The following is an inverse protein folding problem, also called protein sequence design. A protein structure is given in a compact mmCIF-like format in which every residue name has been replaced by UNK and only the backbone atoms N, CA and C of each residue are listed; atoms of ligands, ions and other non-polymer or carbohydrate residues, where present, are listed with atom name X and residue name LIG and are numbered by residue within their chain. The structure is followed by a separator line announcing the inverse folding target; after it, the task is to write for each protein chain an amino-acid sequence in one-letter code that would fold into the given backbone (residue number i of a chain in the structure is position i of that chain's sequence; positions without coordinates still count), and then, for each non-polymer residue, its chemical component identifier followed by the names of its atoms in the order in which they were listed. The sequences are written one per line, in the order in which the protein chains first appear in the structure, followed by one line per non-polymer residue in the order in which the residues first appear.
data_IF_281467133330
#
_entry.id   IF_281467133330
#
_cell.length_a   1.000
_cell.length_b   1.000
_cell.length_c   1.000
_cell.angle_alpha   90.00
_cell.angle_beta   90.00
_cell.angle_gamma   90.00
#
_symmetry.space_group_name_H-M   'P 1'
#
loop_
_entity.id
_entity.type
_entity.pdbx_description
1 polymer ?
#
# COMPACT_ATOMS: atom_id res chain seq x y z
N UNK A 1 -48.55 3.26 -45.70
CA UNK A 1 -47.77 2.04 -44.91
C UNK A 1 -47.76 1.27 -45.93
N UNK A 2 -46.65 0.88 -46.21
CA UNK A 2 -46.02 -0.27 -46.78
C UNK A 2 -45.08 -0.71 -45.87
N UNK A 3 -44.53 -1.66 -45.93
CA UNK A 3 -42.94 -2.51 -45.15
C UNK A 3 -41.91 -2.88 -46.24
N UNK A 4 -41.02 -2.35 -45.88
CA UNK A 4 -39.66 -2.85 -46.98
C UNK A 4 -38.39 -3.25 -46.22
N UNK A 5 -38.73 -4.28 -45.32
CA UNK A 5 -36.88 -5.18 -46.32
C UNK A 5 -35.97 -5.21 -45.44
N UNK A 6 -35.22 -6.04 -44.79
CA UNK A 6 -33.95 -6.78 -44.49
C UNK A 6 -32.82 -6.07 -45.30
N UNK A 7 -31.89 -5.92 -44.50
CA UNK A 7 -30.37 -5.52 -44.84
C UNK A 7 -29.68 -6.72 -43.60
N UNK A 8 -29.03 -7.86 -44.13
CA UNK A 8 -28.12 -8.64 -43.71
C UNK A 8 -26.60 -7.48 -43.71
N UNK A 9 -25.99 -7.53 -42.60
CA UNK A 9 -24.32 -7.57 -42.55
C UNK A 9 -23.78 -8.24 -41.53
N UNK A 10 -22.80 -8.92 -42.41
CA UNK A 10 -21.77 -9.90 -42.14
C UNK A 10 -21.15 -9.55 -40.77
N UNK A 11 -21.01 -10.97 -40.19
CA UNK A 11 -20.37 -11.27 -39.09
C UNK A 11 -18.39 -10.93 -39.72
N UNK A 12 -17.58 -10.79 -39.10
CA UNK A 12 -16.48 -10.94 -39.28
C UNK A 12 -15.81 -10.37 -37.51
N UNK A 13 -15.18 -11.85 -37.32
CA UNK A 13 -14.31 -11.81 -35.98
C UNK A 13 -13.03 -11.44 -36.80
N UNK A 14 -11.88 -10.59 -35.93
CA UNK A 14 -10.84 -10.55 -36.40
C UNK A 14 -9.31 -11.59 -35.12
N UNK A 15 -9.51 -12.55 -35.38
CA UNK A 15 -8.31 -13.61 -34.53
C UNK A 15 -7.45 -13.01 -34.08
N UNK A 16 -6.78 -14.07 -32.80
CA UNK A 16 -6.06 -13.54 -31.89
C UNK A 16 -4.29 -13.85 -32.70
N UNK A 17 -3.83 -12.60 -32.64
CA UNK A 17 -2.40 -12.49 -31.91
C UNK A 17 -2.25 -12.59 -31.16
N UNK A 18 -1.75 -13.77 -30.91
CA UNK A 18 -0.79 -13.99 -29.28
C UNK A 18 0.95 -13.63 -29.47
N UNK A 19 0.90 -12.73 -29.34
CA UNK A 19 2.18 -12.44 -28.79
C UNK A 19 3.51 -12.52 -27.89
N UNK A 20 3.38 -13.59 -27.92
CA UNK A 20 4.79 -14.41 -27.10
C UNK A 20 5.77 -13.42 -26.95
N UNK A 21 5.73 -12.64 -25.66
CA UNK A 21 7.28 -12.12 -25.15
C UNK A 21 7.92 -13.34 -25.19
N UNK A 22 9.17 -13.49 -25.48
CA UNK A 22 10.73 -14.18 -25.30
C UNK A 22 10.93 -13.69 -24.22
N UNK A 23 10.94 -14.04 -23.19
CA UNK A 23 12.11 -13.33 -21.59
C UNK A 23 13.49 -13.67 -22.31
N UNK A 24 14.64 -12.92 -22.13
CA UNK A 24 16.18 -13.49 -22.70
C UNK A 24 16.31 -14.32 -20.87
N UNK A 25 16.83 -15.99 -21.50
CA UNK A 25 17.81 -16.56 -20.23
C UNK A 25 18.66 -15.87 -19.85
N UNK A 26 18.71 -15.32 -18.41
CA UNK A 26 20.29 -15.17 -18.15
C UNK A 26 20.54 -16.50 -16.79
N UNK A 27 21.81 -17.49 -17.44
CA UNK A 27 22.04 -18.55 -17.10
C UNK A 27 23.90 -17.64 -16.92
N UNK A 28 23.94 -17.26 -15.62
CA UNK A 28 25.38 -17.08 -15.38
C UNK A 28 26.03 -17.69 -14.37
N UNK A 29 26.92 -19.00 -15.29
CA UNK A 29 27.65 -19.53 -14.50
C UNK A 29 28.58 -18.92 -12.89
N UNK A 30 28.07 -19.73 -12.06
CA UNK A 30 29.17 -19.59 -10.49
C UNK A 30 29.99 -20.54 -10.33
N UNK A 31 31.12 -20.52 -10.00
CA UNK A 31 31.42 -21.91 -9.95
C UNK A 31 31.45 -21.70 -8.02
N UNK A 32 30.92 -22.72 -7.37
CA UNK A 32 31.18 -23.29 -6.27
C UNK A 32 33.10 -23.50 -5.67
N UNK A 33 33.67 -22.45 -4.70
CA UNK A 33 34.42 -22.95 -3.98
C UNK A 33 34.28 -21.68 -2.80
N UNK A 34 34.60 -22.47 -1.78
CA UNK A 34 35.16 -23.46 -0.87
C UNK A 34 35.19 -23.65 0.86
N UNK A 35 33.85 -24.24 1.46
CA UNK A 35 34.46 -23.99 2.72
C UNK A 35 35.95 -24.10 3.18
N UNK A 36 36.49 -22.73 4.12
CA UNK A 36 37.27 -22.99 4.83
C UNK A 36 36.94 -22.22 6.45
N UNK A 37 36.79 -23.62 7.33
CA UNK A 37 36.53 -22.86 9.22
C UNK A 37 37.62 -22.36 9.04
N UNK A 38 37.74 -21.07 9.91
CA UNK A 38 38.87 -20.46 11.10
C UNK A 38 37.90 -19.89 11.86
N UNK A 39 38.22 -20.79 13.50
CA UNK A 39 37.96 -20.73 14.46
C UNK A 39 39.12 -19.58 15.28
N UNK A 40 38.72 -18.42 14.93
CA UNK A 40 39.01 -17.48 16.52
C UNK A 40 38.20 -17.08 17.38
N UNK A 41 38.84 -17.52 18.68
CA UNK A 41 37.95 -17.07 19.88
C UNK A 41 38.01 -15.59 19.94
N UNK A 42 37.15 -14.85 19.98
CA UNK A 42 37.01 -13.37 20.36
C UNK A 42 36.19 -13.42 21.42
N UNK A 43 36.34 -12.68 22.84
CA UNK A 43 36.02 -12.86 23.73
C UNK A 43 35.36 -11.61 23.21
N UNK A 44 33.78 -11.81 23.65
CA UNK A 44 32.61 -10.74 24.01
C UNK A 44 32.52 -10.12 25.49
N UNK A 45 32.90 -8.82 25.55
CA UNK A 45 31.71 -8.15 26.44
C UNK A 45 30.71 -8.20 26.76
N UNK A 46 30.09 -8.52 27.93
CA UNK A 46 28.93 -8.49 28.44
C UNK A 46 28.20 -7.23 27.80
N UNK A 47 27.04 -7.48 26.85
CA UNK A 47 26.37 -6.52 26.51
C UNK A 47 25.19 -6.30 27.75
N UNK A 48 25.22 -4.43 27.58
CA UNK A 48 23.92 -4.01 28.61
C UNK A 48 22.67 -3.87 28.37
N UNK A 49 22.16 -4.22 29.80
CA UNK A 49 20.23 -4.87 29.51
C UNK A 49 19.87 -3.56 28.55
N UNK A 50 19.52 -4.03 27.23
CA UNK A 50 18.59 -3.18 26.63
C UNK A 50 17.20 -2.99 27.25
N UNK A 51 16.95 -1.89 27.44
CA UNK A 51 15.85 -1.32 27.70
C UNK A 51 14.69 -1.60 27.15
N UNK A 52 13.76 -2.37 28.02
CA UNK A 52 12.32 -3.06 27.07
C UNK A 52 11.87 -2.65 26.25
N UNK A 53 12.20 -3.17 25.12
CA UNK A 53 11.35 -3.23 24.07
C UNK A 53 10.15 -2.84 24.04
N UNK A 54 9.04 -2.61 24.22
CA UNK A 54 7.83 -2.76 24.30
C UNK A 54 7.67 -2.72 22.86
N UNK A 55 6.50 -4.03 23.07
CA UNK A 55 5.90 -4.85 21.89
C UNK A 55 6.34 -3.80 20.09
N UNK A 56 6.78 -4.57 19.37
CA UNK A 56 7.03 -3.89 18.32
C UNK A 56 5.90 -3.26 17.61
N UNK A 57 5.25 -2.11 17.11
CA UNK A 57 4.15 -1.90 17.04
C UNK A 57 4.08 -2.07 15.71
N UNK A 58 2.55 -3.11 15.47
CA UNK A 58 2.62 -3.69 14.35
C UNK A 58 2.48 -3.07 13.04
N UNK A 59 4.17 -2.86 12.15
CA UNK A 59 4.42 -1.49 11.59
C UNK A 59 3.64 -1.89 10.34
N UNK A 60 3.11 -0.43 9.42
CA UNK A 60 2.41 -0.38 8.06
C UNK A 60 4.00 -0.66 7.51
N UNK A 61 4.08 -1.05 6.23
CA UNK A 61 5.32 -0.93 5.31
C UNK A 61 6.02 -0.04 4.91
N UNK A 62 5.47 1.12 5.76
CA UNK A 62 6.24 2.60 5.41
C UNK A 62 7.18 3.08 6.07
N UNK A 63 7.86 4.20 6.57
CA UNK A 63 9.25 4.18 7.35
C UNK A 63 9.07 5.89 8.13
N UNK A 64 8.93 5.76 9.30
CA UNK A 64 8.95 7.84 9.50
C UNK A 64 9.42 8.64 8.71
N UNK A 65 10.99 8.00 8.57
CA UNK A 65 11.40 9.38 7.39
C UNK A 65 11.41 9.14 6.27
N UNK A 66 10.21 8.56 5.41
CA UNK A 66 9.26 8.75 4.26
C UNK A 66 8.45 9.57 4.70
N UNK A 67 7.84 10.03 6.12
CA UNK A 67 6.75 11.04 6.34
C UNK A 67 7.51 12.45 6.74
N UNK A 68 8.45 12.47 6.97
CA UNK A 68 9.16 13.19 7.91
C UNK A 68 8.72 14.65 7.67
N UNK A 69 8.01 15.48 6.60
CA UNK A 69 7.64 16.75 5.64
C UNK A 69 6.15 16.91 5.96
N UNK A 70 5.54 15.53 6.15
CA UNK A 70 4.13 15.76 6.38
C UNK A 70 3.76 16.99 7.34
N UNK A 71 2.67 17.80 7.13
CA UNK A 71 2.79 18.79 7.69
C UNK A 71 0.93 18.77 8.55
N UNK A 72 0.27 18.20 7.28
CA UNK A 72 -1.50 17.74 7.37
C UNK A 72 -1.77 16.77 7.24
N UNK A 73 -2.79 16.01 7.58
CA UNK A 73 -3.65 14.98 6.83
C UNK A 73 -4.67 15.56 6.88
N UNK A 74 -5.42 15.23 5.18
CA UNK A 74 -6.78 15.84 5.00
C UNK A 74 -7.77 14.53 4.36
N UNK A 75 -8.74 14.66 4.91
CA UNK A 75 -9.76 13.66 4.98
C UNK A 75 -10.49 13.85 4.10
N UNK A 76 -11.04 13.21 3.30
CA UNK A 76 -12.04 13.30 2.00
C UNK A 76 -13.66 12.70 2.47
N UNK A 77 -13.75 12.00 3.52
CA UNK A 77 -14.88 11.43 3.56
C UNK A 77 -14.70 11.33 5.51
N UNK A 78 -15.92 10.37 5.99
CA UNK A 78 -15.93 9.92 7.72
C UNK A 78 -15.00 8.97 7.72
N UNK A 79 -14.64 8.88 8.19
CA UNK A 79 -13.64 7.81 9.30
C UNK A 79 -14.35 6.57 9.96
N UNK A 80 -15.02 7.28 10.95
CA UNK A 80 -16.02 6.00 11.65
C UNK A 80 -16.70 4.96 10.95
N UNK A 81 -16.78 4.89 9.65
CA UNK A 81 -17.83 3.56 8.75
C UNK A 81 -16.04 2.87 8.49
N UNK A 82 -14.67 3.42 8.39
CA UNK A 82 -13.86 2.50 8.24
C UNK A 82 -12.65 2.23 8.89
N UNK A 83 -12.85 0.75 8.85
CA UNK A 83 -12.25 -0.04 9.76
C UNK A 83 -10.40 -0.02 9.36
N UNK A 84 -10.52 0.47 7.65
CA UNK A 84 -9.15 0.50 7.55
C UNK A 84 -8.92 1.26 6.48
N UNK A 85 -7.82 2.10 6.09
CA UNK A 85 -7.38 2.34 4.70
C UNK A 85 -6.12 2.53 4.37
N UNK A 86 -5.90 2.01 2.58
CA UNK A 86 -4.43 1.55 2.32
C UNK A 86 -3.73 2.88 2.51
N UNK A 87 -2.82 2.84 2.85
CA UNK A 87 -1.77 4.06 2.33
C UNK A 87 -0.74 3.63 1.62
N UNK A 88 -0.39 4.55 0.68
CA UNK A 88 1.04 4.65 -0.14
C UNK A 88 1.64 6.22 -0.37
N UNK A 89 2.63 5.82 -0.98
CA UNK A 89 3.47 7.73 -1.62
C UNK A 89 3.60 7.53 -3.00
N UNK A 90 3.02 8.64 -2.93
CA UNK A 90 2.09 9.10 -4.49
C UNK A 90 2.85 10.30 -4.53
N UNK A 91 3.53 10.04 -6.23
CA UNK A 91 4.35 11.48 -6.65
C UNK A 91 3.52 12.85 -7.22
N UNK A 92 3.62 13.65 -6.87
CA UNK A 92 2.97 14.80 -6.62
C UNK A 92 3.87 15.98 -7.43
N UNK A 93 2.96 17.02 -8.29
CA UNK A 93 3.96 18.24 -8.76
C UNK A 93 3.80 19.05 -7.43
N UNK A 94 2.46 18.96 -6.46
CA UNK A 94 2.65 20.21 -5.54
C UNK A 94 3.08 19.46 -4.36
N UNK A 95 3.40 20.65 -3.27
CA UNK A 95 3.06 20.10 -2.09
C UNK A 95 1.63 19.82 -1.13
N UNK A 96 0.55 20.82 -1.76
CA UNK A 96 -0.14 20.50 -1.11
C UNK A 96 -1.60 20.44 -2.01
N UNK A 97 -2.62 20.63 -1.72
CA UNK A 97 -3.67 20.53 -2.37
C UNK A 97 -4.36 18.72 -2.68
N UNK A 98 -5.53 18.92 -3.29
CA UNK A 98 -5.61 17.53 -3.63
C UNK A 98 -4.62 16.70 -4.50
N UNK A 99 -4.18 15.70 -4.63
CA UNK A 99 -2.96 15.01 -5.59
C UNK A 99 -4.31 14.33 -6.66
N UNK A 100 -3.79 14.85 -7.74
CA UNK A 100 -4.10 13.84 -8.92
C UNK A 100 -4.40 12.34 -8.60
N UNK A 101 -5.57 11.94 -9.12
CA UNK A 101 -5.79 10.40 -8.43
C UNK A 101 -6.04 9.48 -9.66
N UNK A 102 -5.05 8.50 -9.75
CA UNK A 102 -5.10 7.54 -11.14
C UNK A 102 -4.91 5.91 -10.93
N UNK A 103 -5.55 5.41 -9.62
CA UNK A 103 -5.87 4.44 -9.38
C UNK A 103 -7.06 4.10 -9.18
N UNK A 104 -7.20 2.11 -9.22
CA UNK A 104 -8.12 1.79 -9.12
C UNK A 104 -8.80 2.53 -7.45
N UNK A 105 -10.06 1.91 -7.68
CA UNK A 105 -10.62 2.55 -6.49
C UNK A 105 -10.68 4.25 -6.19
N UNK A 106 -10.77 4.19 -5.08
CA UNK A 106 -11.26 5.75 -4.95
C UNK A 106 -10.00 6.43 -3.69
N UNK A 107 -9.90 7.57 -3.69
CA UNK A 107 -8.80 8.47 -2.86
C UNK A 107 -10.03 8.94 -1.57
N UNK A 108 -9.51 8.10 -0.57
CA UNK A 108 -10.32 9.01 0.99
C UNK A 108 -9.29 9.69 1.78
N UNK A 109 -8.39 9.99 1.52
CA UNK A 109 -7.70 11.33 1.60
C UNK A 109 -6.24 11.57 1.35
N UNK A 110 -5.78 12.18 1.54
CA UNK A 110 -3.92 12.24 1.37
C UNK A 110 -3.56 13.08 2.76
N UNK A 111 -2.03 13.47 2.61
CA UNK A 111 -1.08 14.21 3.42
C UNK A 111 -0.73 15.70 2.56
N UNK A 112 -0.18 16.51 2.94
CA UNK A 112 0.11 17.77 2.87
C UNK A 112 1.76 17.84 2.88
N UNK A 113 2.45 18.19 2.64
CA UNK A 113 3.60 18.29 2.68
C UNK A 113 4.30 19.92 3.15
N UNK A 114 4.69 19.98 4.00
CA UNK A 114 5.57 21.10 4.81
C UNK A 114 6.14 21.81 3.37
N UNK A 115 7.36 23.13 3.77
CA UNK A 115 7.98 23.80 3.13
C UNK A 115 9.16 23.58 2.78
N UNK A 116 9.76 22.76 3.49
CA UNK A 116 11.18 22.34 4.07
C UNK A 116 10.94 20.99 3.17
N UNK A 117 9.88 20.02 2.44
CA UNK A 117 10.17 19.14 2.07
C UNK A 117 10.93 19.31 0.62
N UNK A 118 11.55 18.07 0.06
CA UNK A 118 12.20 18.48 -1.18
C UNK A 118 11.41 17.39 -2.35
N UNK A 119 11.40 18.37 -3.88
CA UNK A 119 11.09 17.58 -4.36
C UNK A 119 12.26 16.31 -5.05
N UNK A 120 12.24 15.30 -5.82
CA UNK A 120 12.90 14.05 -5.68
C UNK A 120 14.02 14.94 -6.92
N UNK A 121 14.73 15.20 -7.17
CA UNK A 121 16.47 15.40 -8.07
C UNK A 121 15.70 15.48 -9.09
N UNK A 122 15.85 13.83 -9.73
CA UNK A 122 15.86 13.63 -10.91
C UNK A 122 14.47 13.53 -11.62
N UNK A 123 12.81 14.02 -11.03
CA UNK A 123 11.73 13.92 -11.78
C UNK A 123 11.20 15.33 -11.28
N UNK A 124 11.39 16.43 -10.06
CA UNK A 124 11.36 17.50 -9.92
C UNK A 124 9.68 17.05 -9.21
N UNK A 125 9.58 15.84 -8.69
CA UNK A 125 8.15 15.41 -8.06
C UNK A 125 8.34 15.30 -6.47
N UNK A 126 7.15 15.69 -5.90
CA UNK A 126 7.29 15.38 -4.27
C UNK A 126 6.41 13.87 -4.05
N UNK A 127 7.40 13.38 -3.01
CA UNK A 127 6.29 11.88 -2.47
C UNK A 127 5.27 12.43 -1.44
N UNK A 128 4.08 12.06 -1.44
CA UNK A 128 2.85 12.18 -0.71
C UNK A 128 2.32 10.77 -0.77
N UNK A 129 2.09 11.24 0.60
CA UNK A 129 0.76 9.71 1.36
C UNK A 129 -0.09 10.18 1.07
N UNK A 130 -0.97 9.12 0.43
CA UNK A 130 -2.57 8.87 -0.32
C UNK A 130 -3.06 7.77 0.60
N UNK A 131 -4.01 8.33 0.89
CA UNK A 131 -5.32 7.36 1.55
C UNK A 131 -6.25 6.51 1.10
N UNK A 132 -6.16 5.37 1.03
CA UNK A 132 -7.56 5.09 -0.53
C UNK A 132 -8.21 3.05 0.23
N UNK A 133 -9.17 2.91 -0.77
CA UNK A 133 -9.84 2.28 -0.65
C UNK A 133 -10.23 1.35 -1.91
N UNK A 134 -9.67 0.10 -2.41
CA UNK A 134 -10.09 -0.79 -3.55
C UNK A 134 -11.30 -1.07 -3.10
N UNK A 135 -11.93 -1.73 -4.48
CA UNK A 135 -13.61 -2.13 -4.88
C UNK A 135 -13.65 -3.12 -3.74
N UNK A 136 -12.71 -3.89 -3.68
CA UNK A 136 -12.59 -5.65 -3.26
C UNK A 136 -11.89 -5.12 -1.53
N UNK A 137 -11.40 -4.17 -1.05
CA UNK A 137 -12.02 -3.59 0.33
C UNK A 137 -13.08 -3.90 1.42
N UNK A 138 -12.82 -4.32 2.52
CA UNK A 138 -13.70 -4.90 3.43
C UNK A 138 -14.95 -3.95 3.12
N UNK A 139 -14.58 -2.42 3.51
CA UNK A 139 -15.68 -1.17 3.45
C UNK A 139 -16.49 -1.67 2.31
N UNK A 140 -16.18 -1.96 0.98
CA UNK A 140 -17.08 -1.61 -0.21
C UNK A 140 -17.31 -3.37 -0.68
N UNK A 141 -16.86 -4.56 -0.08
CA UNK A 141 -17.48 -5.92 -0.13
C UNK A 141 -17.13 -6.38 1.76
N UNK A 142 -17.66 -6.58 2.23
CA UNK A 142 -17.51 -6.69 3.74
C UNK A 142 -17.43 -8.35 3.82
N UNK A 143 -18.28 -8.83 3.04
CA UNK A 143 -17.58 -10.54 2.80
C UNK A 143 -17.35 -10.99 1.89
N UNK A 144 -15.94 -10.30 1.31
CA UNK A 144 -15.46 -10.23 0.51
C UNK A 144 -13.52 -10.84 0.48
N UNK A 145 -13.01 -10.96 0.50
CA UNK A 145 -11.46 -11.17 0.76
C UNK A 145 -10.85 -10.75 1.74
N UNK A 146 -10.94 -9.91 2.30
CA UNK A 146 -10.61 -8.91 3.53
C UNK A 146 -11.86 -9.25 4.42
N UNK A 147 -12.68 -9.76 4.77
CA UNK A 147 -13.68 -10.25 5.98
C UNK A 147 -13.03 -10.33 6.96
N UNK A 148 -12.15 -11.05 7.26
CA UNK A 148 -10.78 -11.22 7.83
C UNK A 148 -9.33 -10.56 7.57
N UNK A 149 -8.74 -9.73 8.63
CA UNK A 149 -7.24 -9.04 8.37
C UNK A 149 -7.61 -7.88 7.37
N UNK A 150 -6.51 -7.51 7.38
CA UNK A 150 -6.47 -6.18 6.40
C UNK A 150 -5.08 -6.57 5.46
N UNK A 151 -5.12 -5.68 4.50
CA UNK A 151 -4.32 -5.78 3.06
C UNK A 151 -2.73 -5.07 3.99
N UNK A 152 -1.84 -5.97 3.72
CA UNK A 152 -0.29 -5.65 3.98
C UNK A 152 0.17 -4.17 4.86
N UNK A 153 -0.23 -3.20 3.67
CA UNK A 153 -0.36 -1.62 3.34
C UNK A 153 -1.70 -0.93 4.49
N UNK A 154 -2.65 -1.90 4.61
CA UNK A 154 -3.75 -0.86 5.41
C UNK A 154 -3.22 -0.96 6.56
N UNK A 155 -3.96 0.21 7.60
CA UNK A 155 -4.16 0.70 8.37
C UNK A 155 -5.42 1.19 9.35
N UNK A 156 -5.48 1.35 10.74
CA UNK A 156 -6.30 1.69 11.01
C UNK A 156 -6.10 3.51 10.47
N UNK A 157 -7.18 3.74 10.55
CA UNK A 157 -7.71 5.32 9.52
C UNK A 157 -6.72 6.42 11.34
N UNK A 158 -7.67 5.97 12.70
CA UNK A 158 -7.41 6.71 13.88
C UNK A 158 -5.99 6.88 14.16
N UNK A 159 -5.51 6.57 13.71
CA UNK A 159 -3.92 5.48 14.07
C UNK A 159 -2.66 6.90 13.39
N UNK A 160 -3.41 7.65 12.63
CA UNK A 160 -2.78 8.41 11.19
C UNK A 160 -2.50 9.84 11.83
N UNK A 161 -1.36 10.16 11.91
CA UNK A 161 -0.84 11.18 12.26
C UNK A 161 0.52 12.10 11.25
N UNK A 162 0.28 13.05 10.88
CA UNK A 162 1.47 13.45 10.34
C UNK A 162 2.85 12.68 10.84
N UNK A 163 3.86 12.36 9.76
CA UNK A 163 5.22 12.19 9.87
C UNK A 163 5.01 10.72 10.88
N UNK A 164 4.04 10.19 11.40
CA UNK A 164 3.75 8.94 12.30
C UNK A 164 3.35 7.54 11.07
N UNK A 165 4.07 6.72 11.06
CA UNK A 165 3.11 5.59 10.28
C UNK A 165 1.81 5.27 10.90
N UNK A 166 0.95 4.87 10.27
CA UNK A 166 -0.12 4.38 10.90
C UNK A 166 0.09 2.66 11.40
N UNK A 167 -1.06 2.37 12.28
CA UNK A 167 -0.78 1.47 13.24
C UNK A 167 -1.91 -0.03 12.78
N UNK A 168 -1.89 -1.24 12.37
CA UNK A 168 -2.42 -2.87 12.40
C UNK A 168 -3.15 -2.39 13.76
N UNK A 169 -4.43 -2.05 14.06
CA UNK A 169 -5.29 -2.14 15.51
C UNK A 169 -6.12 -3.72 14.97
N UNK A 170 -6.86 -4.34 16.27
CA UNK A 170 -7.58 -5.43 16.29
C UNK A 170 -8.74 -4.85 15.29
N UNK A 171 -9.60 -3.53 15.53
CA UNK A 171 -10.20 -3.05 14.64
C UNK A 171 -10.28 -3.51 12.81
N UNK A 172 -8.73 -2.82 12.77
CA UNK A 172 -8.72 -2.50 11.24
C UNK A 172 -7.96 -4.33 10.54
N UNK A 173 -8.06 -5.18 11.62
CA UNK A 173 -7.78 -6.67 11.30
C UNK A 173 -9.04 -7.42 11.47
N UNK A 174 -10.42 -6.62 11.64
CA UNK A 174 -11.60 -7.22 11.54
C UNK A 174 -11.85 -7.97 12.96
N UNK A 175 -10.99 -7.84 13.92
CA UNK A 175 -11.14 -8.70 15.31
C UNK A 175 -12.18 -8.55 16.24
N UNK A 176 -12.90 -6.81 16.10
CA UNK A 176 -13.48 -6.36 17.05
C UNK A 176 -15.19 -6.65 16.61
N UNK A 177 -15.27 -7.38 15.37
CA UNK A 177 -16.51 -7.70 14.87
C UNK A 177 -16.96 -8.80 15.32
N UNK A 178 -15.78 -10.36 15.05
CA UNK A 178 -15.65 -11.53 15.72
C UNK A 178 -16.24 -11.63 17.08
N UNK A 179 -16.31 -10.72 18.10
CA UNK A 179 -16.57 -10.77 19.51
C UNK A 179 -17.95 -11.14 20.02
N UNK A 180 -18.33 -10.27 19.16
CA UNK A 180 -19.83 -10.21 19.13
C UNK A 180 -20.64 -11.45 18.70
N UNK A 181 -21.19 -12.51 19.20
CA UNK A 181 -21.74 -13.57 18.40
C UNK A 181 -22.52 -14.16 20.06
N UNK A 182 -23.77 -13.31 20.48
CA UNK A 182 -24.25 -14.24 21.98
C UNK A 182 -24.92 -15.56 21.28
N UNK A 183 -24.63 -16.51 21.63
CA UNK A 183 -24.98 -17.76 21.57
C UNK A 183 -26.65 -17.73 22.34
#
# INVERSE_FOLDING_TARGET
MPALTNQQADAHEPQGLLLRVRAPSYHGNVPRSLYRRAHTEQSHPPIPPHHRQGVAAMSSLLHESQLAHEANVVWLEDLDALDYVRQALDKSARRGGKPRYARDGRMVGYAELDKNAEANPDSGLFQRRTFFLLPHDRPNDPEGLYKEGAPGEAVDPRTIEPRRVGEKTPRSQGKLRSEIVPT
#
